data_IF_435152020954
#
_entry.id   IF_435152020954
#
_cell.length_a   1.000
_cell.length_b   1.000
_cell.length_c   1.000
_cell.angle_alpha   90.00
_cell.angle_beta   90.00
_cell.angle_gamma   90.00
#
_symmetry.space_group_name_H-M   'P 1'
#
loop_
_entity.id
_entity.type
_entity.pdbx_description
1 polymer ?
#
# COMPACT_ATOMS: atom_id res chain seq x y z
N UNK A 1 9.23 27.86 7.06
CA UNK A 1 8.67 26.82 5.79
C UNK A 1 7.85 25.56 6.09
N UNK A 2 6.91 25.24 4.94
CA UNK A 2 6.20 23.95 5.66
C UNK A 2 7.39 22.67 5.15
N UNK A 3 6.76 22.32 6.15
CA UNK A 3 7.56 20.78 6.18
C UNK A 3 7.14 19.68 4.80
N UNK A 4 6.33 19.95 4.24
CA UNK A 4 5.75 18.88 3.19
C UNK A 4 5.12 20.11 1.72
N UNK A 5 6.15 20.15 0.85
CA UNK A 5 5.09 20.23 -0.62
C UNK A 5 3.75 19.64 -0.98
N UNK A 6 3.44 20.41 -0.91
CA UNK A 6 1.79 20.11 -1.71
C UNK A 6 1.76 20.17 -3.25
N UNK A 7 1.83 18.84 -3.96
CA UNK A 7 2.53 18.77 -5.41
C UNK A 7 1.41 19.17 -6.44
N UNK A 8 1.45 19.07 -7.81
CA UNK A 8 0.27 19.11 -8.74
C UNK A 8 -0.41 17.83 -8.77
N UNK A 9 0.48 16.33 -8.33
CA UNK A 9 -0.63 15.26 -8.46
C UNK A 9 -1.26 14.96 -7.85
N UNK A 10 -2.76 14.74 -8.29
CA UNK A 10 -3.77 14.59 -7.75
C UNK A 10 -4.38 12.99 -8.74
N UNK A 11 -4.51 12.13 -7.49
CA UNK A 11 -4.97 10.86 -8.10
C UNK A 11 -6.57 10.47 -7.68
N UNK A 12 -6.84 9.31 -7.94
CA UNK A 12 -8.40 8.92 -8.30
C UNK A 12 -8.50 8.12 -7.05
N UNK A 13 -9.24 7.55 -6.46
CA UNK A 13 -9.67 6.07 -5.28
C UNK A 13 -10.30 5.38 -6.28
N UNK A 14 -9.60 4.61 -7.00
CA UNK A 14 -10.87 3.55 -7.79
C UNK A 14 -10.79 2.09 -7.20
N UNK A 15 -10.46 2.04 -6.33
CA UNK A 15 -10.76 0.78 -5.47
C UNK A 15 -10.50 0.91 -3.89
N UNK A 16 -11.26 0.47 -3.48
CA UNK A 16 -11.37 0.05 -1.70
C UNK A 16 -11.67 -1.49 -1.64
N UNK A 17 -10.95 -1.90 -0.59
CA UNK A 17 -11.17 -2.99 -0.22
C UNK A 17 -10.53 -3.50 1.51
N UNK A 18 -11.13 -4.41 2.27
CA UNK A 18 -10.38 -5.03 3.62
C UNK A 18 -10.46 -6.62 3.38
N UNK A 19 -9.43 -6.89 4.64
CA UNK A 19 -9.36 -8.17 4.75
C UNK A 19 -9.67 -8.25 6.22
N UNK A 20 -11.11 -8.18 6.45
CA UNK A 20 -11.75 -8.69 7.62
C UNK A 20 -11.57 -9.71 8.29
N UNK A 21 -10.57 -11.17 7.97
CA UNK A 21 -10.15 -12.47 8.95
C UNK A 21 -9.04 -12.70 7.99
N UNK A 22 -8.05 -12.27 8.52
CA UNK A 22 -6.49 -12.47 7.48
C UNK A 22 -6.37 -14.17 8.13
N UNK A 23 -6.69 -15.30 9.06
CA UNK A 23 -6.27 -16.39 9.03
C UNK A 23 -7.71 -17.23 7.94
N UNK A 24 -8.59 -16.77 7.91
CA UNK A 24 -9.74 -17.26 6.82
C UNK A 24 -9.49 -17.09 5.22
N UNK A 25 -8.57 -15.92 5.12
CA UNK A 25 -8.28 -15.32 3.56
C UNK A 25 -7.27 -14.18 3.27
N UNK A 26 -6.51 -14.25 2.55
CA UNK A 26 -5.61 -13.08 2.14
C UNK A 26 -6.38 -12.41 1.34
N UNK A 27 -7.35 -12.47 0.49
CA UNK A 27 -7.98 -11.68 -0.61
C UNK A 27 -9.05 -10.80 0.21
N UNK A 28 -8.98 -9.36 -0.37
CA UNK A 28 -9.60 -8.25 0.12
C UNK A 28 -11.04 -8.40 -0.18
N UNK A 29 -12.53 -7.88 0.39
CA UNK A 29 -13.61 -7.40 -0.01
C UNK A 29 -13.85 -6.24 -0.50
N UNK A 30 -14.26 -5.98 -1.86
CA UNK A 30 -14.30 -4.89 -2.28
C UNK A 30 -15.04 -4.13 -1.32
N UNK A 31 -15.42 -2.34 -1.01
CA UNK A 31 -16.68 -2.05 -0.88
C UNK A 31 -16.55 -0.33 -1.06
N UNK A 32 -17.40 0.21 -1.29
CA UNK A 32 -17.61 1.32 -1.85
C UNK A 32 -17.07 2.49 -1.05
N UNK A 33 -16.79 2.49 0.32
CA UNK A 33 -16.34 3.86 0.91
C UNK A 33 -15.57 3.06 2.12
N UNK A 34 -14.88 3.00 3.50
CA UNK A 34 -13.64 2.48 3.90
C UNK A 34 -13.87 3.92 5.57
N UNK A 35 -13.83 3.85 5.92
CA UNK A 35 -13.44 4.41 7.37
C UNK A 35 -12.44 3.79 7.92
N UNK A 36 -11.37 5.03 8.58
CA UNK A 36 -10.07 5.68 8.65
C UNK A 36 -10.00 5.71 9.99
N UNK A 37 -9.78 5.21 11.49
CA UNK A 37 -9.37 5.81 12.49
C UNK A 37 -8.09 5.66 12.27
N UNK A 38 -7.17 6.46 13.54
CA UNK A 38 -6.00 6.07 14.03
C UNK A 38 -5.39 5.03 14.03
N UNK A 39 -6.99 3.47 14.43
CA UNK A 39 -5.92 2.10 14.64
C UNK A 39 -6.12 1.82 13.11
N UNK A 40 -6.56 1.86 12.35
CA UNK A 40 -6.48 1.86 10.77
C UNK A 40 -7.84 1.73 9.93
N UNK A 41 -8.27 1.06 9.13
CA UNK A 41 -9.30 0.64 8.25
C UNK A 41 -10.31 0.04 9.16
N UNK A 42 -11.66 0.78 8.80
CA UNK A 42 -12.54 -0.26 9.73
C UNK A 42 -13.37 -1.99 9.38
N UNK A 43 -12.66 -2.67 10.40
CA UNK A 43 -13.03 -4.14 10.00
C UNK A 43 -11.80 -4.97 9.20
N UNK A 44 -10.80 -4.12 9.18
CA UNK A 44 -9.03 -4.94 8.66
C UNK A 44 -8.63 -4.72 9.46
N UNK A 45 -8.41 -6.58 8.97
CA UNK A 45 -7.17 -7.40 9.66
C UNK A 45 -5.92 -7.46 10.20
N UNK A 46 -5.43 -6.24 9.47
CA UNK A 46 -4.27 -5.49 9.47
C UNK A 46 -4.06 -3.89 10.44
N UNK A 47 -5.09 -4.11 10.49
CA UNK A 47 -5.37 -2.50 11.83
C UNK A 47 -4.84 -2.52 13.02
N UNK A 48 -4.92 -1.80 14.09
CA UNK A 48 -4.38 -1.50 15.33
C UNK A 48 -3.41 -0.69 15.27
N UNK A 49 -3.21 0.08 16.42
CA UNK A 49 -1.96 1.39 16.88
C UNK A 49 -1.01 0.23 16.79
N UNK A 50 -0.42 -1.03 16.95
CA UNK A 50 0.38 -1.71 16.99
C UNK A 50 0.24 -2.84 16.28
N UNK A 51 1.30 -3.38 16.13
CA UNK A 51 1.75 -4.90 15.52
C UNK A 51 3.16 -5.30 16.39
N UNK A 52 2.77 -6.84 16.30
CA UNK A 52 4.19 -7.72 16.35
C UNK A 52 5.03 -7.38 15.30
N UNK A 53 5.91 -7.77 15.49
CA UNK A 53 7.32 -7.54 14.65
C UNK A 53 7.30 -8.40 14.09
N UNK A 54 7.86 -8.36 11.99
CA UNK A 54 7.65 -9.79 11.37
C UNK A 54 9.04 -9.65 10.54
N UNK A 55 9.56 -10.88 9.91
CA UNK A 55 10.42 -10.63 9.11
C UNK A 55 11.19 -9.74 8.56
N UNK A 56 9.86 -8.48 8.24
CA UNK A 56 10.73 -7.34 7.62
C UNK A 56 11.77 -6.82 7.91
N UNK A 57 11.35 -6.53 9.89
CA UNK A 57 11.96 -5.73 10.33
C UNK A 57 12.84 -6.46 11.61
N UNK A 58 13.60 -7.69 11.56
CA UNK A 58 14.15 -8.85 12.16
C UNK A 58 15.32 -7.87 11.85
N UNK A 59 15.88 -7.21 11.25
CA UNK A 59 17.74 -6.46 11.64
C UNK A 59 16.91 -5.47 12.85
N UNK A 60 16.35 -5.26 13.14
CA UNK A 60 15.69 -3.68 14.09
C UNK A 60 15.36 -4.48 15.80
N UNK A 61 14.40 -5.61 15.52
CA UNK A 61 13.62 -6.12 16.37
C UNK A 61 13.48 -7.59 16.17
N UNK A 62 13.58 -8.24 17.47
CA UNK A 62 12.67 -9.57 17.80
C UNK A 62 11.75 -10.07 17.13
N UNK A 63 11.45 -11.15 16.31
CA UNK A 63 9.95 -11.55 16.26
C UNK A 63 8.97 -11.57 17.04
N UNK A 64 7.77 -10.85 17.03
CA UNK A 64 6.70 -10.25 17.53
C UNK A 64 6.76 -9.54 19.22
N UNK A 65 7.99 -8.76 18.93
CA UNK A 65 8.36 -7.08 19.20
C UNK A 65 7.07 -6.55 19.31
N UNK A 66 6.49 -5.98 20.28
CA UNK A 66 5.50 -4.98 19.97
C UNK A 66 5.75 -3.63 19.33
N UNK A 67 5.40 -3.07 18.12
CA UNK A 67 5.68 -1.97 17.54
C UNK A 67 4.69 -1.53 16.95
N UNK A 68 5.05 -0.06 16.74
CA UNK A 68 3.85 1.03 15.97
C UNK A 68 3.22 0.38 14.71
N UNK A 69 2.33 0.63 14.59
CA UNK A 69 1.68 -0.37 13.00
C UNK A 69 1.35 1.08 12.25
N UNK A 70 2.74 0.94 11.08
CA UNK A 70 2.97 1.83 9.96
C UNK A 70 2.45 0.85 8.79
N UNK A 71 2.06 -0.04 8.99
CA UNK A 71 1.41 -0.70 7.75
C UNK A 71 -0.17 -1.28 7.71
N UNK A 72 -0.81 -0.21 7.92
CA UNK A 72 -2.73 -0.15 8.55
C UNK A 72 -3.00 -0.65 6.86
N UNK A 73 -2.79 0.37 5.88
CA UNK A 73 -2.79 -0.10 4.56
C UNK A 73 -1.78 -0.31 3.56
N UNK A 74 -2.67 -1.36 2.73
CA UNK A 74 -1.71 -1.63 1.12
C UNK A 74 -2.40 -0.81 0.05
N UNK A 75 -1.55 0.29 -0.24
CA UNK A 75 -2.18 1.10 -1.52
C UNK A 75 -1.31 0.69 -2.42
N UNK A 76 -2.12 0.80 -3.80
CA UNK A 76 -1.37 0.48 -5.31
C UNK A 76 -1.20 1.57 -6.13
N UNK A 77 -0.68 1.61 -6.86
CA UNK A 77 -1.11 2.84 -8.11
C UNK A 77 -1.55 1.81 -9.28
N UNK A 78 -2.95 2.14 -9.58
CA UNK A 78 -3.94 1.58 -10.87
C UNK A 78 -2.78 1.11 -11.89
N UNK A 79 -1.74 2.15 -12.53
CA UNK A 79 -0.67 1.92 -13.40
C UNK A 79 0.43 0.78 -13.14
N UNK A 80 0.37 0.62 -12.11
CA UNK A 80 1.48 -0.38 -11.29
C UNK A 80 1.29 -1.53 -11.32
N UNK A 81 -0.19 -1.92 -10.70
CA UNK A 81 -1.32 -3.07 -11.22
C UNK A 81 -1.03 -2.99 -12.62
N UNK A 82 -1.61 -2.55 -13.64
CA UNK A 82 -1.42 -2.86 -14.74
C UNK A 82 -0.07 -3.32 -15.87
N UNK A 83 1.05 -2.57 -15.11
CA UNK A 83 2.05 -3.40 -15.48
C UNK A 83 2.46 -4.72 -14.67
N UNK A 84 2.36 -4.69 -13.66
CA UNK A 84 2.11 -6.04 -12.90
C UNK A 84 1.21 -7.44 -13.71
N UNK A 85 -0.20 -6.85 -13.74
CA UNK A 85 -0.78 -8.12 -14.83
C UNK A 85 -0.23 -8.28 -16.38
N UNK A 86 0.29 -7.04 -16.94
CA UNK A 86 0.89 -7.28 -18.26
C UNK A 86 2.25 -8.14 -18.13
N UNK A 87 2.96 -8.54 -17.24
CA UNK A 87 4.06 -8.43 -16.80
C UNK A 87 4.27 -10.29 -16.11
N UNK A 88 2.76 -10.30 -16.15
CA UNK A 88 2.57 -11.64 -15.72
C UNK A 88 1.55 -12.53 -16.61
N UNK A 89 1.33 -11.83 -18.10
CA UNK A 89 0.62 -12.43 -18.95
C UNK A 89 -1.11 -12.19 -18.86
N UNK A 90 -1.47 -11.49 -18.02
CA UNK A 90 -2.98 -10.95 -17.64
C UNK A 90 -3.39 -10.16 -18.69
N UNK A 91 -4.44 -9.94 -18.66
CA UNK A 91 -5.07 -8.84 -18.90
C UNK A 91 -5.48 -7.76 -18.10
N UNK A 92 -5.89 -8.04 -16.72
CA UNK A 92 -6.36 -7.25 -15.20
C UNK A 92 -5.72 -8.59 -14.47
N UNK A 93 -5.26 -7.98 -13.33
CA UNK A 93 -4.89 -8.79 -11.85
C UNK A 93 -6.08 -7.87 -10.95
N UNK A 94 -6.95 -8.53 -10.53
CA UNK A 94 -7.89 -8.20 -9.29
C UNK A 94 -7.45 -7.60 -8.06
N UNK A 95 -7.24 -6.72 -7.55
CA UNK A 95 -6.49 -6.22 -6.58
C UNK A 95 -6.99 -6.86 -5.42
N UNK A 96 -7.77 -7.43 -5.51
CA UNK A 96 -8.53 -8.34 -3.55
C UNK A 96 -7.52 -9.02 -3.70
N UNK A 97 -7.02 -10.50 -4.92
CA UNK A 97 -6.00 -11.53 -4.85
C UNK A 97 -4.91 -11.20 -4.17
N UNK A 98 -4.76 -10.16 -4.33
CA UNK A 98 -3.29 -9.29 -3.27
C UNK A 98 -3.03 -8.61 -2.23
N UNK A 99 -4.44 -8.82 -1.95
CA UNK A 99 -4.94 -8.06 0.02
C UNK A 99 -4.82 -6.76 -0.16
N UNK A 100 -4.81 -5.88 -1.21
CA UNK A 100 -5.00 -4.48 -1.36
C UNK A 100 -5.88 -3.76 -0.35
N UNK A 101 -5.88 -2.74 -0.03
CA UNK A 101 -6.64 -1.85 0.74
C UNK A 101 -7.03 -1.04 0.23
N UNK A 102 -6.45 -0.41 -0.59
CA UNK A 102 -6.91 1.22 -2.19
C UNK A 102 -5.70 1.09 -3.09
N UNK A 103 -6.75 1.15 -4.30
CA UNK A 103 -5.71 1.32 -5.82
C UNK A 103 -5.80 2.95 -5.82
N UNK A 104 -5.16 4.01 -6.25
CA UNK A 104 -5.06 5.21 -6.62
C UNK A 104 -4.74 5.19 -8.07
N UNK A 105 -5.29 5.73 -8.88
CA UNK A 105 -4.77 6.53 -10.63
C UNK A 105 -4.29 7.58 -10.71
N UNK A 106 -3.38 7.62 -11.66
CA UNK A 106 -3.46 9.19 -12.07
C UNK A 106 -2.23 9.61 -11.17
N UNK A 107 -1.22 8.67 -10.26
CA UNK A 107 -0.23 9.44 -9.60
C UNK A 107 1.05 8.66 -10.18
N UNK A 108 1.75 9.27 -10.68
CA UNK A 108 3.45 8.59 -11.75
C UNK A 108 4.34 7.86 -10.97
N UNK A 109 4.42 6.50 -11.34
CA UNK A 109 5.50 5.69 -10.37
C UNK A 109 5.09 5.89 -8.66
N UNK A 110 3.76 5.34 -8.64
CA UNK A 110 2.91 5.55 -7.07
C UNK A 110 4.04 4.35 -6.29
N UNK A 111 4.78 3.21 -6.65
CA UNK A 111 5.59 2.74 -5.92
C UNK A 111 6.68 3.10 -5.29
N UNK A 112 6.99 4.31 -5.27
CA UNK A 112 8.42 5.14 -5.44
C UNK A 112 8.14 6.14 -4.76
N UNK A 113 6.95 6.94 -5.03
CA UNK A 113 6.70 8.08 -3.81
C UNK A 113 7.47 8.19 -2.67
N UNK A 114 8.26 9.07 -1.86
CA UNK A 114 8.46 9.18 -0.85
C UNK A 114 8.31 8.94 0.12
N UNK A 115 8.96 7.91 1.12
CA UNK A 115 8.62 7.67 2.88
C UNK A 115 8.22 9.40 3.41
N UNK A 116 7.26 9.22 4.27
CA UNK A 116 6.70 10.59 4.44
C UNK A 116 5.88 11.11 4.08
N UNK A 117 5.68 10.99 2.91
CA UNK A 117 4.40 11.72 1.90
C UNK A 117 3.15 11.62 2.27
N UNK A 118 2.27 12.33 2.08
CA UNK A 118 0.99 12.15 2.54
C UNK A 118 -0.08 12.23 1.48
N UNK A 119 -0.59 11.40 1.71
CA UNK A 119 -2.26 10.97 0.60
C UNK A 119 -3.57 11.70 1.62
N UNK A 120 -3.70 12.64 0.91
CA UNK A 120 -4.72 13.27 1.46
C UNK A 120 -5.57 13.12 0.24
N UNK A 121 -6.90 12.71 1.15
CA UNK A 121 -8.31 12.76 0.29
C UNK A 121 -9.38 14.28 0.34
N UNK A 122 -10.18 14.42 -0.35
CA UNK A 122 -10.92 15.96 -0.32
C UNK A 122 -11.44 16.07 0.47
N UNK A 123 -11.86 14.92 1.93
CA UNK A 123 -12.62 15.10 2.85
C UNK A 123 -11.53 15.31 4.12
N UNK A 124 -10.24 15.20 3.85
CA UNK A 124 -9.17 15.62 5.14
C UNK A 124 -8.45 14.18 5.24
N UNK A 125 -9.15 13.37 5.16
CA UNK A 125 -8.80 11.50 5.59
C UNK A 125 -7.11 11.69 5.10
N UNK A 126 -6.13 11.44 5.66
CA UNK A 126 -4.75 11.67 5.25
C UNK A 126 -3.89 10.45 5.98
N UNK A 127 -3.43 9.75 4.64
CA UNK A 127 -2.73 9.10 5.08
C UNK A 127 -0.92 9.30 4.58
N UNK A 128 -0.13 8.63 5.73
CA UNK A 128 1.06 8.64 5.68
C UNK A 128 2.01 7.59 4.76
N UNK A 129 2.57 7.65 3.84
CA UNK A 129 2.96 6.74 2.92
C UNK A 129 4.54 6.06 3.84
N UNK A 130 4.43 5.12 4.32
CA UNK A 130 5.60 4.86 5.18
C UNK A 130 7.32 4.21 4.17
N UNK A 131 6.54 3.12 3.41
CA UNK A 131 7.54 2.79 2.71
C UNK A 131 7.11 1.76 1.45
N UNK A 132 7.93 1.62 0.51
CA UNK A 132 7.77 0.36 -0.83
C UNK A 132 6.82 -0.67 0.11
N UNK A 133 5.80 -0.95 -0.98
CA UNK A 133 5.27 -2.60 -0.09
C UNK A 133 6.33 -3.73 -0.93
N UNK A 134 6.80 -4.39 -0.62
CA UNK A 134 7.74 -5.40 -1.47
C UNK A 134 6.83 -6.27 -1.47
N UNK A 135 6.87 -7.25 -2.70
CA UNK A 135 6.10 -8.34 -2.78
C UNK A 135 6.70 -9.73 -1.81
N UNK A 136 5.25 -10.20 -1.81
CA UNK A 136 5.51 -11.86 -1.27
C UNK A 136 5.04 -13.02 -1.99
N UNK A 137 5.17 -13.98 -1.28
CA UNK A 137 4.56 -15.30 -2.00
C UNK A 137 2.92 -15.52 -1.52
N UNK A 138 2.67 -14.82 -0.60
CA UNK A 138 1.38 -14.75 -0.01
C UNK A 138 0.03 -15.12 -1.04
N UNK A 139 0.23 -13.74 -1.97
CA UNK A 139 -0.16 -14.06 -3.20
C UNK A 139 -0.27 -15.00 -3.97
N UNK A 140 0.17 -15.96 -4.25
CA UNK A 140 0.78 -16.44 -5.50
C UNK A 140 -0.52 -17.81 -5.22
N UNK A 141 -1.23 -17.75 -3.81
CA UNK A 141 -2.20 -19.31 -3.81
C UNK A 141 -3.37 -18.70 -4.26
N UNK A 142 -4.14 -17.12 -3.64
CA UNK A 142 -5.34 -16.71 -4.67
C UNK A 142 -5.76 -16.69 -5.89
N UNK A 143 -4.06 -16.30 -6.59
CA UNK A 143 -4.17 -16.00 -8.00
C UNK A 143 -4.12 -16.88 -9.11
N UNK A 144 -3.31 -18.16 -8.17
CA UNK A 144 -3.40 -19.52 -8.82
C UNK A 144 -4.57 -20.63 -8.52
N UNK A 145 -5.30 -19.86 -7.83
CA UNK A 145 -7.00 -20.36 -8.06
C UNK A 145 -7.87 -19.93 -8.77
N UNK A 146 -7.46 -18.18 -9.19
CA UNK A 146 -8.42 -17.82 -10.00
C UNK A 146 -7.77 -17.60 -11.27
N UNK A 147 -6.52 -17.76 -11.28
CA UNK A 147 -5.55 -17.97 -12.85
C UNK A 147 -4.70 -18.88 -12.95
N UNK A 148 -5.18 -20.16 -13.03
CA UNK A 148 -4.09 -21.20 -13.17
C UNK A 148 -3.22 -20.97 -13.70
N UNK A 149 -1.83 -21.45 -13.39
CA UNK A 149 -0.42 -21.20 -13.84
C UNK A 149 0.33 -19.72 -13.62
N UNK A 150 -0.43 -19.02 -12.89
CA UNK A 150 0.25 -17.51 -12.80
C UNK A 150 0.33 -17.31 -11.49
N UNK A 151 0.22 -18.35 -10.74
CA UNK A 151 0.17 -17.61 -9.13
C UNK A 151 2.12 -17.53 -9.00
N UNK A 152 2.67 -18.29 -9.74
CA UNK A 152 4.52 -17.92 -9.61
C UNK A 152 5.18 -16.61 -9.79
N UNK A 153 4.21 -16.31 -10.80
CA UNK A 153 4.77 -15.17 -11.49
C UNK A 153 4.24 -14.00 -10.64
N UNK A 154 3.15 -13.67 -9.84
CA UNK A 154 3.24 -12.23 -9.72
C UNK A 154 4.43 -12.14 -8.72
N UNK A 155 4.97 -12.72 -7.42
CA UNK A 155 6.56 -11.97 -6.78
C UNK A 155 7.69 -10.92 -7.87
N UNK A 156 7.57 -11.97 -9.03
CA UNK A 156 8.94 -10.73 -9.95
C UNK A 156 8.27 -9.85 -10.66
N UNK A 157 7.07 -10.63 -11.03
CA UNK A 157 6.07 -9.20 -11.83
C UNK A 157 6.16 -8.15 -10.98
N UNK A 158 5.94 -7.66 -9.44
CA UNK A 158 5.58 -7.06 -8.70
C UNK A 158 6.64 -6.39 -8.06
N UNK A 159 7.96 -7.03 -8.51
CA UNK A 159 9.40 -6.37 -8.20
C UNK A 159 8.81 -4.85 -8.44
N UNK A 160 9.23 -4.15 -7.61
CA UNK A 160 9.25 -2.61 -7.59
C UNK A 160 7.83 -1.79 -7.89
N UNK A 161 6.63 -2.74 -7.56
CA UNK A 161 5.54 -1.98 -8.46
C UNK A 161 4.26 -2.23 -7.49
N UNK A 162 4.81 -2.99 -6.04
CA UNK A 162 3.67 -3.68 -5.47
C UNK A 162 2.76 -2.66 -4.51
N UNK A 163 3.41 -1.06 -4.93
CA UNK A 163 2.55 -0.19 -3.91
C UNK A 163 3.53 0.21 -2.70
N UNK A 164 2.80 1.14 -2.22
CA UNK A 164 3.09 1.42 -0.52
C UNK A 164 2.84 0.57 0.38
N UNK A 165 3.14 0.59 1.98
CA UNK A 165 2.38 1.03 3.12
C UNK A 165 2.22 1.59 3.77
N UNK A 166 1.15 2.65 4.05
CA UNK A 166 0.49 3.34 4.89
C UNK A 166 0.11 3.63 6.14
N UNK A 167 -0.01 4.24 6.81
CA UNK A 167 -0.50 4.53 8.08
C UNK A 167 -1.45 6.11 8.05
N UNK A 168 -2.62 6.00 9.08
CA UNK A 168 -3.35 7.26 9.66
C UNK A 168 -3.16 7.88 9.68
N UNK A 169 -2.91 9.30 9.48
CA UNK A 169 -2.08 10.31 9.76
C UNK A 169 -3.71 11.62 10.67
N UNK A 170 -4.61 11.13 9.76
CA UNK A 170 -5.87 12.19 10.00
C UNK A 170 -6.99 11.10 9.80
N UNK A 171 -7.68 10.81 10.64
CA UNK A 171 -8.97 9.97 10.47
C UNK A 171 -9.69 10.84 9.87
N UNK A 172 -11.29 9.64 9.09
CA UNK A 172 -11.56 10.25 7.93
C UNK A 172 -12.32 8.90 7.12
N UNK A 173 -13.04 9.13 6.23
CA UNK A 173 -13.27 8.32 5.11
C UNK A 173 -13.15 8.72 3.66
N UNK A 174 -12.74 7.24 3.61
CA UNK A 174 -12.27 7.48 1.56
C UNK A 174 -13.60 6.97 1.04
N UNK A 175 -14.18 7.29 -0.28
CA UNK A 175 -15.06 6.58 -0.79
C UNK A 175 -14.08 6.18 -2.66
N UNK A 176 -14.74 5.38 -2.96
CA UNK A 176 -14.63 5.38 -4.82
C UNK A 176 -14.98 6.46 -5.24
N UNK A 177 -13.99 6.94 -6.11
CA UNK A 177 -14.31 8.54 -6.80
C UNK A 177 -13.41 9.52 -6.24
N UNK A 178 -13.31 9.75 -5.10
CA UNK A 178 -12.47 10.51 -4.27
C UNK A 178 -11.23 11.33 -5.02
N UNK A 179 -10.70 12.27 -5.05
CA UNK A 179 -9.50 12.51 -5.68
C UNK A 179 -8.20 12.77 -4.13
N UNK A 180 -7.72 12.16 -4.61
CA UNK A 180 -6.02 12.35 -3.54
C UNK A 180 -5.35 13.20 -4.00
N UNK A 181 -4.72 14.06 -2.88
CA UNK A 181 -3.30 14.94 -3.07
C UNK A 181 -2.31 14.34 -2.54
N UNK A 182 -1.28 14.16 -3.57
CA UNK A 182 -0.12 13.56 -3.21
C UNK A 182 0.77 15.26 -2.62
N UNK A 183 1.35 14.90 -1.04
CA UNK A 183 2.39 15.75 -0.68
C UNK A 183 3.69 15.13 -0.26
N UNK A 184 4.52 15.80 -0.59
CA UNK A 184 5.77 15.36 -0.31
C UNK A 184 6.78 15.84 0.62
N UNK A 185 7.46 15.05 1.51
CA UNK A 185 8.42 16.22 2.00
C UNK A 185 9.43 17.31 1.79
N UNK A 186 9.29 18.15 2.31
CA UNK A 186 10.13 19.14 1.52
C UNK A 186 12.06 19.08 2.19
N UNK A 187 12.30 17.54 1.39
CA UNK A 187 13.43 17.20 2.64
C UNK A 187 14.34 16.63 1.94
N UNK A 188 15.82 17.32 1.42
CA UNK A 188 16.94 16.58 0.58
C UNK A 188 17.13 15.08 0.91
N UNK A 189 17.22 14.21 -0.01
CA UNK A 189 17.65 12.88 0.01
C UNK A 189 19.01 12.79 0.85
N UNK A 190 19.08 11.70 2.08
CA UNK A 190 20.21 11.35 2.50
C UNK A 190 21.50 10.86 1.48
N UNK A 191 22.22 11.94 1.29
CA UNK A 191 23.37 11.72 0.58
C UNK A 191 23.97 10.05 0.35
N UNK A 192 24.39 9.61 1.45
CA UNK A 192 24.74 8.44 1.78
C UNK A 192 24.25 7.45 1.21
N UNK A 193 22.71 7.49 0.78
CA UNK A 193 21.17 6.63 0.73
C UNK A 193 21.53 5.61 -0.63
N UNK A 194 22.43 6.27 -1.70
CA UNK A 194 23.13 5.29 -2.20
C UNK A 194 24.13 4.08 -2.03
N UNK A 195 25.11 4.74 -1.27
CA UNK A 195 25.77 3.64 -0.14
C UNK A 195 25.82 2.48 0.25
N UNK A 196 24.71 2.40 1.10
CA UNK A 196 24.17 1.47 1.68
C UNK A 196 22.54 0.91 0.68
N UNK A 197 21.84 1.37 -0.16
CA UNK A 197 21.69 0.42 -1.41
C UNK A 197 22.27 -0.24 -2.35
N UNK A 198 23.23 -0.17 -2.16
CA UNK A 198 24.07 -0.66 -3.62
C UNK A 198 25.29 -1.99 -2.97
N UNK A 199 25.13 -2.16 -1.71
CA UNK A 199 25.69 -3.21 -1.86
C UNK A 199 24.53 -4.59 -1.92
#
# INVERSE_FOLDING_TARGET
MPALIPTAFTGTITWLGRVPDRGAALESGSVPTLRAGFDGPEGEAHGGLTRPACSRVKAQYPRDTVIRNVRQFSVLGAEDLAEIAAAMGLEALDPALIGATMVISGIPDFSHIPPSSRLQAKGGATLVVDMENRPCILPARPIETRHPGFGKTFKPAAAGRRGVTAWVEREGVFKVGDPVRLHVPDQPVWAHLGEVRGG
#
